data_IF_217777711146
#
_entry.id   IF_217777711146
#
_cell.length_a   1.000
_cell.length_b   1.000
_cell.length_c   1.000
_cell.angle_alpha   90.00
_cell.angle_beta   90.00
_cell.angle_gamma   90.00
#
_symmetry.space_group_name_H-M   'P 1'
#
loop_
_entity.id
_entity.type
_entity.pdbx_description
1 polymer ?
#
# COMPACT_ATOMS: atom_id res chain seq x y z
N UNK A 1 -13.74 -6.18 34.08
CA UNK A 1 -14.55 -5.25 34.32
C UNK A 1 -14.91 -3.83 34.93
N UNK A 2 -13.62 -4.38 35.97
CA UNK A 2 -13.65 -3.07 37.25
C UNK A 2 -13.09 -2.30 36.77
N UNK A 3 -12.13 -1.77 36.46
CA UNK A 3 -11.19 -1.12 36.05
C UNK A 3 -11.87 0.90 35.21
N UNK A 4 -12.66 0.66 34.53
CA UNK A 4 -13.15 1.41 33.60
C UNK A 4 -14.41 2.29 34.97
N UNK A 5 -14.69 1.88 36.21
CA UNK A 5 -15.66 2.38 36.95
C UNK A 5 -15.27 3.46 37.57
N UNK A 6 -14.12 3.83 37.41
CA UNK A 6 -13.30 4.98 38.31
C UNK A 6 -13.04 5.76 37.33
N UNK A 7 -13.92 6.49 36.47
CA UNK A 7 -13.56 7.56 35.81
C UNK A 7 -15.31 7.63 35.41
N UNK A 8 -15.26 8.96 35.53
CA UNK A 8 -16.46 9.65 35.07
C UNK A 8 -16.80 9.48 33.16
N UNK A 9 -17.96 9.11 32.78
CA UNK A 9 -17.85 9.04 31.70
C UNK A 9 -17.47 10.52 31.06
N UNK A 10 -18.15 11.54 31.37
CA UNK A 10 -17.14 12.54 30.52
C UNK A 10 -15.57 12.11 30.49
N UNK A 11 -14.81 11.77 31.91
CA UNK A 11 -13.22 11.68 31.33
C UNK A 11 -12.97 10.25 30.55
N UNK A 12 -13.89 9.46 31.08
CA UNK A 12 -13.38 8.37 29.88
C UNK A 12 -13.45 8.78 28.26
N UNK A 13 -14.23 9.70 27.99
CA UNK A 13 -14.97 10.35 26.60
C UNK A 13 -13.57 11.49 26.12
N UNK A 14 -13.35 12.33 27.06
CA UNK A 14 -12.13 13.14 26.85
C UNK A 14 -10.88 12.20 26.54
N UNK A 15 -10.65 11.34 27.44
CA UNK A 15 -9.62 10.49 26.86
C UNK A 15 -9.25 10.08 25.80
N UNK A 16 -10.58 9.35 25.70
CA UNK A 16 -10.59 9.01 23.96
C UNK A 16 -10.45 9.86 22.57
N UNK A 17 -11.69 11.40 23.68
CA UNK A 17 -11.20 12.00 22.44
C UNK A 17 -9.52 12.90 22.59
N UNK A 18 -8.74 12.69 23.31
CA UNK A 18 -6.97 12.72 23.15
C UNK A 18 -6.62 11.65 22.12
N UNK A 19 -6.78 10.69 22.91
CA UNK A 19 -6.72 9.56 21.96
C UNK A 19 -6.64 9.56 20.45
N UNK A 20 -7.95 9.83 19.99
CA UNK A 20 -7.98 10.26 18.48
C UNK A 20 -7.47 11.09 18.09
N UNK A 21 -6.99 12.34 18.54
CA UNK A 21 -6.45 13.55 18.59
C UNK A 21 -5.32 13.06 18.07
N UNK A 22 -4.63 12.42 18.97
CA UNK A 22 -3.19 12.00 18.66
C UNK A 22 -2.88 10.94 17.51
N UNK A 23 -3.54 10.58 17.41
CA UNK A 23 -3.62 9.44 15.91
C UNK A 23 -3.84 9.95 14.73
N UNK A 24 -5.05 11.30 14.48
CA UNK A 24 -5.11 12.33 13.98
C UNK A 24 -3.92 13.30 13.48
N UNK A 25 -3.05 13.72 14.46
CA UNK A 25 -2.05 14.23 14.77
C UNK A 25 -0.53 13.64 13.78
N UNK A 26 -0.54 12.25 14.21
CA UNK A 26 0.34 11.17 13.78
C UNK A 26 0.33 11.27 12.21
N UNK A 27 -0.92 11.01 11.67
CA UNK A 27 -1.38 10.62 9.92
C UNK A 27 -1.55 11.82 9.62
N UNK A 28 -1.10 13.30 10.02
CA UNK A 28 -0.77 14.70 9.46
C UNK A 28 0.22 14.40 9.39
N UNK A 29 1.40 14.48 10.41
CA UNK A 29 2.44 14.57 10.38
C UNK A 29 3.60 13.77 9.38
N UNK A 30 2.80 12.14 9.47
CA UNK A 30 3.48 11.36 8.35
C UNK A 30 3.06 11.90 6.92
N UNK A 31 1.94 12.24 6.59
CA UNK A 31 1.68 13.28 5.13
C UNK A 31 2.38 14.30 4.86
N UNK A 32 2.61 15.01 6.01
CA UNK A 32 3.65 15.98 5.50
C UNK A 32 4.95 15.82 5.34
N UNK A 33 5.46 14.69 6.40
CA UNK A 33 6.96 13.99 5.90
C UNK A 33 7.12 13.63 4.32
N UNK A 34 6.08 13.02 4.42
CA UNK A 34 6.26 12.49 2.73
C UNK A 34 6.08 13.65 1.75
N UNK A 35 5.35 14.61 1.63
CA UNK A 35 5.04 15.63 0.92
C UNK A 35 6.67 16.40 1.11
N UNK A 36 7.29 16.79 2.27
CA UNK A 36 8.17 17.55 2.49
C UNK A 36 9.49 16.35 1.62
N UNK A 37 9.20 15.23 1.92
CA UNK A 37 10.14 14.31 0.99
C UNK A 37 10.19 14.56 -0.39
N UNK A 38 8.99 14.49 -0.75
CA UNK A 38 8.94 14.74 -2.68
C UNK A 38 9.09 15.90 -2.87
N UNK A 39 9.00 16.96 -2.06
CA UNK A 39 9.01 18.09 -2.63
C UNK A 39 10.92 18.77 -2.78
N UNK A 40 11.42 17.83 -1.35
CA UNK A 40 13.08 18.34 -1.29
C UNK A 40 13.54 16.91 -2.76
N UNK A 41 12.90 15.91 -3.09
CA UNK A 41 13.88 15.29 -4.41
C UNK A 41 13.50 15.85 -5.60
N UNK A 42 12.41 16.42 -5.48
CA UNK A 42 11.82 17.75 -6.92
C UNK A 42 13.14 18.78 -6.80
N UNK A 43 12.99 19.38 -5.32
CA UNK A 43 14.08 20.59 -5.64
C UNK A 43 15.66 20.00 -6.08
N UNK A 44 16.50 18.96 -5.58
CA UNK A 44 18.09 18.18 -6.01
C UNK A 44 17.69 17.79 -7.42
N UNK A 45 16.72 17.42 -7.95
CA UNK A 45 16.31 17.24 -9.65
C UNK A 45 16.71 18.89 -10.35
N UNK A 46 16.03 19.54 -9.71
CA UNK A 46 15.80 20.85 -10.33
C UNK A 46 16.88 21.69 -10.22
N UNK A 47 17.75 21.74 -9.40
CA UNK A 47 19.22 22.20 -8.98
C UNK A 47 20.09 21.29 -9.59
N UNK A 48 20.02 20.35 -10.21
CA UNK A 48 21.09 19.29 -10.86
C UNK A 48 20.70 20.03 -12.62
N UNK A 49 19.52 20.26 -12.61
CA UNK A 49 19.32 20.81 -13.98
C UNK A 49 19.40 22.03 -14.51
N UNK A 50 19.52 22.74 -13.31
CA UNK A 50 19.64 24.30 -13.81
C UNK A 50 21.28 24.55 -13.75
N UNK A 51 22.01 23.51 -13.30
CA UNK A 51 23.83 23.49 -13.40
C UNK A 51 23.98 22.67 -14.59
N UNK A 52 23.46 21.70 -15.32
CA UNK A 52 23.57 21.45 -17.03
C UNK A 52 22.80 22.84 -17.97
N UNK A 53 21.71 23.52 -16.94
CA UNK A 53 21.69 24.38 -18.07
C UNK A 53 22.26 25.43 -17.99
N UNK A 54 22.66 26.06 -17.25
CA UNK A 54 23.86 27.08 -16.94
C UNK A 54 24.39 26.71 -17.63
N UNK A 55 25.52 25.55 -18.18
CA UNK A 55 26.66 25.81 -19.12
C UNK A 55 26.49 25.74 -20.89
N UNK A 56 24.94 25.19 -20.76
CA UNK A 56 24.66 26.20 -21.90
C UNK A 56 23.75 27.00 -22.97
N UNK A 57 23.55 27.92 -21.98
CA UNK A 57 23.24 29.31 -22.28
C UNK A 57 22.03 29.87 -21.81
N UNK A 58 21.56 31.01 -21.60
CA UNK A 58 20.59 32.04 -21.21
C UNK A 58 19.41 31.41 -21.83
N UNK A 59 19.09 30.67 -22.08
CA UNK A 59 17.66 30.89 -22.28
C UNK A 59 16.46 30.25 -21.22
N UNK A 60 15.13 30.63 -22.13
CA UNK A 60 13.70 31.10 -20.89
C UNK A 60 13.57 29.72 -20.42
N UNK A 61 14.11 28.26 -20.58
CA UNK A 61 14.17 27.05 -20.28
C UNK A 61 15.18 27.07 -18.22
N UNK A 62 16.05 28.24 -18.54
CA UNK A 62 16.98 28.35 -17.31
C UNK A 62 16.18 29.27 -16.46
N UNK A 63 15.63 29.76 -17.27
CA UNK A 63 14.75 30.74 -15.81
C UNK A 63 12.84 30.50 -15.21
N UNK A 64 12.79 29.15 -16.19
CA UNK A 64 10.99 28.60 -15.32
C UNK A 64 11.77 27.89 -14.65
N UNK A 65 13.12 27.00 -14.58
CA UNK A 65 13.82 25.98 -13.87
C UNK A 65 14.08 27.15 -12.32
N UNK A 66 14.19 28.23 -12.70
CA UNK A 66 14.66 28.97 -11.35
C UNK A 66 13.14 29.32 -10.64
N UNK A 67 12.37 29.73 -11.58
CA UNK A 67 11.17 30.09 -11.11
C UNK A 67 10.13 28.57 -10.00
N UNK A 68 10.64 27.68 -10.98
CA UNK A 68 10.18 26.13 -10.05
C UNK A 68 10.81 25.70 -8.72
N UNK A 69 11.86 25.89 -8.97
CA UNK A 69 12.82 25.64 -8.17
C UNK A 69 12.59 26.41 -6.36
N UNK A 70 12.36 28.20 -6.72
CA UNK A 70 11.73 29.17 -5.89
C UNK A 70 10.28 29.21 -5.25
N UNK A 71 9.55 28.22 -6.10
CA UNK A 71 8.32 27.81 -5.82
C UNK A 71 8.31 26.84 -4.63
N UNK A 72 9.35 25.61 -5.21
CA UNK A 72 9.82 24.54 -4.43
C UNK A 72 10.35 24.73 -3.33
N UNK A 73 11.24 25.64 -3.08
CA UNK A 73 11.88 25.90 -2.11
C UNK A 73 10.49 26.83 -1.12
N UNK A 74 10.06 27.39 -1.72
CA UNK A 74 9.00 28.38 -0.63
C UNK A 74 7.90 27.27 -0.18
N UNK A 75 7.80 25.54 -0.63
CA UNK A 75 6.59 25.04 -0.19
C UNK A 75 7.22 24.39 0.90
N UNK A 76 8.48 23.53 0.61
CA UNK A 76 9.46 23.41 1.64
C UNK A 76 9.65 24.27 3.24
N UNK A 77 9.88 25.39 2.81
CA UNK A 77 9.90 25.80 4.17
C UNK A 77 8.46 26.08 4.79
N UNK A 78 7.47 26.31 4.15
CA UNK A 78 5.86 26.05 4.54
C UNK A 78 5.61 24.70 5.22
N UNK A 79 5.49 23.30 4.38
CA UNK A 79 5.81 22.25 4.87
C UNK A 79 6.45 22.28 6.66
N UNK A 80 7.81 22.72 6.46
CA UNK A 80 9.09 22.48 7.78
C UNK A 80 8.11 23.34 8.81
N UNK A 81 7.24 24.49 8.60
CA UNK A 81 6.69 24.76 9.51
C UNK A 81 5.46 24.65 10.39
N UNK A 82 4.56 23.68 9.09
CA UNK A 82 3.59 22.64 9.54
C UNK A 82 4.16 21.56 10.40
N UNK A 83 5.20 20.96 10.30
CA UNK A 83 5.66 20.07 10.81
C UNK A 83 6.40 20.56 12.32
N UNK A 84 6.99 21.56 12.42
CA UNK A 84 7.26 22.08 13.57
C UNK A 84 5.90 21.85 14.26
N UNK A 85 4.82 23.09 14.22
CA UNK A 85 3.52 22.68 14.66
C UNK A 85 3.06 21.44 15.21
N UNK A 86 3.11 20.76 14.39
CA UNK A 86 2.19 19.43 14.66
C UNK A 86 3.45 18.38 15.46
N UNK A 87 4.54 18.87 15.75
CA UNK A 87 5.54 18.28 16.52
C UNK A 87 5.16 18.69 18.11
N UNK A 88 4.74 20.16 17.91
CA UNK A 88 4.63 20.81 19.39
C UNK A 88 3.16 20.45 20.20
N UNK A 89 2.08 20.04 19.07
CA UNK A 89 0.70 19.76 19.61
C UNK A 89 1.20 18.04 19.96
N UNK A 90 1.96 16.96 19.09
CA UNK A 90 1.96 16.10 20.07
C UNK A 90 2.53 15.76 21.42
N UNK A 91 3.84 16.69 21.60
CA UNK A 91 4.39 16.84 22.67
C UNK A 91 3.07 17.09 23.84
N UNK A 92 2.21 18.62 23.28
CA UNK A 92 1.32 18.74 24.54
C UNK A 92 0.59 17.62 25.10
N UNK A 93 -0.54 17.21 23.83
CA UNK A 93 -0.48 15.59 24.25
C UNK A 93 -0.38 14.78 24.34
N UNK A 94 1.10 14.33 24.23
CA UNK A 94 2.00 13.49 24.92
C UNK A 94 1.61 14.09 26.86
N UNK A 95 2.15 15.06 27.02
CA UNK A 95 2.39 15.49 28.82
C UNK A 95 0.55 15.72 29.16
N UNK A 96 -0.27 15.57 28.05
CA UNK A 96 -2.01 14.99 29.00
C UNK A 96 -2.35 14.02 28.99
N UNK A 97 -1.77 12.97 28.05
CA UNK A 97 -2.02 11.65 28.67
C UNK A 97 -1.33 11.56 29.37
N UNK A 98 0.13 11.55 29.53
CA UNK A 98 0.70 11.39 31.06
C UNK A 98 0.07 11.73 32.08
N UNK A 99 -0.27 12.71 32.46
CA UNK A 99 -1.16 13.74 33.34
C UNK A 99 -1.95 12.63 33.62
N UNK A 100 -3.08 12.41 32.65
CA UNK A 100 -4.29 11.53 33.04
C UNK A 100 -4.31 10.19 33.12
N UNK A 101 -2.97 9.53 32.92
CA UNK A 101 -2.64 8.50 33.38
C UNK A 101 -2.36 8.79 35.27
N UNK A 102 -1.96 9.78 35.70
CA UNK A 102 -1.22 9.81 36.81
C UNK A 102 -2.62 9.97 37.86
N UNK A 103 -3.25 10.64 36.45
CA UNK A 103 -4.53 11.39 37.62
C UNK A 103 -5.72 10.09 38.18
N UNK A 104 -5.83 9.14 36.99
CA UNK A 104 -6.41 7.06 36.78
C UNK A 104 -5.96 7.04 38.25
N UNK A 105 -4.59 6.64 38.15
CA UNK A 105 -3.61 5.91 38.92
C UNK A 105 -4.08 6.89 40.94
N UNK A 106 -4.02 7.81 40.95
CA UNK A 106 -5.18 8.55 42.16
C UNK A 106 -6.10 8.07 42.62
N UNK A 107 -7.37 7.83 41.95
CA UNK A 107 -8.49 7.84 41.47
C UNK A 107 -8.82 6.58 42.22
N UNK A 108 -7.97 5.22 41.07
CA UNK A 108 -8.04 4.28 41.48
C UNK A 108 -7.70 4.08 42.69
N UNK A 109 -6.39 4.25 43.59
CA UNK A 109 -5.74 4.41 44.87
C UNK A 109 -7.24 4.45 45.88
N UNK A 110 -7.76 5.54 45.61
CA UNK A 110 -8.85 6.16 46.46
C UNK A 110 -10.19 5.25 46.47
N UNK A 111 -10.35 4.62 45.68
CA UNK A 111 -11.81 3.19 45.35
C UNK A 111 -11.55 2.20 46.14
N UNK A 112 -11.66 2.16 47.39
CA UNK A 112 -11.95 0.94 48.37
C UNK A 112 -12.88 -0.38 47.84
N UNK A 113 -12.12 -1.01 46.00
CA UNK A 113 -12.44 -1.99 45.76
C UNK A 113 -12.44 -3.23 46.86
N UNK A 114 -13.29 -3.98 46.58
CA UNK A 114 -13.27 -5.44 47.46
C UNK A 114 -12.46 -6.25 47.00
N UNK A 115 -11.72 -7.22 47.29
CA UNK A 115 -10.47 -8.05 47.26
C UNK A 115 -10.95 -8.55 46.34
N UNK A 116 -12.39 -9.05 46.12
CA UNK A 116 -13.00 -9.73 44.69
C UNK A 116 -12.61 -8.73 43.57
N UNK A 117 -13.28 -7.47 43.34
CA UNK A 117 -12.45 -6.81 42.28
C UNK A 117 -11.61 -6.62 42.30
N UNK A 118 -10.47 -6.25 43.30
CA UNK A 118 -9.26 -6.37 43.04
C UNK A 118 -8.71 -7.77 42.02
N UNK A 119 -8.69 -8.78 42.69
CA UNK A 119 -8.67 -10.08 41.92
C UNK A 119 -9.08 -10.22 40.40
N UNK A 120 -10.31 -9.53 40.08
CA UNK A 120 -10.87 -9.70 38.71
C UNK A 120 -10.10 -8.38 38.00
N UNK A 121 -9.84 -7.38 38.42
CA UNK A 121 -9.18 -6.64 37.59
C UNK A 121 -7.84 -6.97 37.73
N UNK A 122 -6.91 -7.61 38.01
CA UNK A 122 -5.66 -8.41 38.25
C UNK A 122 -5.71 -9.17 36.62
N UNK A 123 -6.66 -10.16 36.66
CA UNK A 123 -6.59 -11.15 36.07
C UNK A 123 -7.54 -10.52 34.35
N UNK A 124 -8.38 -9.28 34.70
CA UNK A 124 -8.18 -8.87 33.03
C UNK A 124 -7.53 -8.26 32.70
N UNK A 125 -6.05 -7.26 33.69
CA UNK A 125 -5.20 -6.62 33.42
C UNK A 125 -3.76 -7.86 32.57
N UNK A 126 -3.87 -8.97 33.16
CA UNK A 126 -3.03 -10.14 32.64
C UNK A 126 -3.81 -10.73 31.29
N UNK A 127 -4.66 -10.92 31.42
CA UNK A 127 -5.48 -10.86 30.06
C UNK A 127 -5.18 -10.24 28.60
N UNK A 128 -5.28 -8.76 29.23
CA UNK A 128 -5.01 -7.65 27.97
C UNK A 128 -3.53 -7.48 27.89
N UNK A 129 -2.85 -7.91 28.92
CA UNK A 129 -1.18 -8.11 28.43
C UNK A 129 -1.09 -9.09 27.97
N UNK A 130 -1.47 -10.02 27.80
CA UNK A 130 -1.36 -11.67 27.08
C UNK A 130 -1.44 -11.18 25.71
N UNK A 131 -3.14 -10.81 25.44
CA UNK A 131 -3.05 -10.53 24.18
C UNK A 131 -2.61 -9.55 23.57
N UNK A 132 -2.23 -8.21 24.17
CA UNK A 132 -1.07 -7.60 23.29
C UNK A 132 -0.05 -8.21 22.81
N UNK A 133 0.96 -9.10 23.72
CA UNK A 133 2.09 -9.83 23.59
C UNK A 133 1.28 -10.62 22.21
N UNK A 134 0.39 -11.16 22.19
CA UNK A 134 -0.26 -12.31 21.16
C UNK A 134 0.08 -11.23 20.02
N UNK A 135 -0.57 -10.69 19.68
CA UNK A 135 -0.68 -9.36 18.50
C UNK A 135 0.50 -8.98 18.33
N UNK A 136 1.35 -8.76 19.21
CA UNK A 136 2.76 -8.10 18.64
C UNK A 136 3.23 -9.44 17.90
N UNK A 137 3.31 -10.25 18.55
CA UNK A 137 3.81 -11.50 17.83
C UNK A 137 3.26 -12.13 16.63
N UNK A 138 1.77 -12.07 16.82
CA UNK A 138 1.46 -12.21 15.32
C UNK A 138 1.49 -11.48 14.23
N UNK A 139 1.31 -10.37 14.58
CA UNK A 139 1.94 -9.17 13.57
C UNK A 139 3.27 -9.10 13.10
N UNK A 140 4.01 -10.12 13.79
CA UNK A 140 5.81 -10.13 13.40
C UNK A 140 5.72 -11.26 12.45
N UNK A 141 4.82 -12.14 13.23
CA UNK A 141 4.68 -13.57 12.16
C UNK A 141 4.31 -13.30 10.71
N UNK A 142 3.03 -12.71 10.44
CA UNK A 142 2.38 -12.41 9.53
C UNK A 142 3.47 -11.48 8.77
N UNK A 143 4.19 -10.18 8.79
CA UNK A 143 5.16 -9.79 8.25
C UNK A 143 6.15 -10.57 7.76
N UNK A 144 7.06 -11.38 8.45
CA UNK A 144 7.64 -12.57 7.77
C UNK A 144 7.05 -13.59 6.97
N UNK A 145 5.76 -13.88 6.77
CA UNK A 145 4.99 -14.75 6.35
C UNK A 145 4.43 -13.84 4.92
N UNK A 146 4.36 -12.29 4.69
CA UNK A 146 3.93 -12.04 3.51
C UNK A 146 5.56 -11.54 3.07
N UNK A 147 6.47 -11.22 3.57
CA UNK A 147 7.68 -11.20 3.10
C UNK A 147 8.19 -12.20 2.12
N UNK A 148 8.04 -13.20 2.72
CA UNK A 148 8.15 -14.90 1.91
C UNK A 148 7.77 -14.92 1.12
N UNK A 149 6.59 -14.86 1.46
CA UNK A 149 5.47 -14.78 0.16
C UNK A 149 5.51 -14.21 -1.01
N UNK A 150 5.74 -12.67 -0.69
CA UNK A 150 6.29 -11.51 -1.59
C UNK A 150 7.93 -11.97 -2.78
N UNK A 151 8.78 -12.11 -1.60
CA UNK A 151 9.86 -12.74 -2.09
C UNK A 151 9.75 -14.02 -3.12
N UNK A 152 8.94 -14.99 -2.71
CA UNK A 152 8.88 -16.04 -3.71
C UNK A 152 7.97 -16.01 -4.75
N UNK A 153 7.06 -15.00 -4.83
CA UNK A 153 5.95 -14.52 -6.14
C UNK A 153 6.79 -13.67 -6.91
N UNK A 154 7.88 -12.76 -6.40
CA UNK A 154 8.66 -12.01 -7.17
C UNK A 154 9.63 -12.92 -8.22
N UNK A 155 10.16 -13.69 -7.06
CA UNK A 155 11.28 -15.06 -8.31
C UNK A 155 10.87 -15.71 -8.94
N UNK A 156 9.54 -16.02 -9.20
CA UNK A 156 8.68 -16.76 -10.17
C UNK A 156 8.20 -15.83 -11.42
N UNK A 157 7.36 -14.35 -10.93
CA UNK A 157 7.13 -14.13 -11.82
C UNK A 157 8.12 -12.74 -12.74
N UNK A 158 9.59 -12.36 -12.21
CA UNK A 158 10.21 -11.65 -12.53
C UNK A 158 10.99 -12.64 -13.80
N UNK A 159 11.09 -11.61 -14.89
CA UNK A 159 12.04 -12.12 -15.35
C UNK A 159 13.76 -12.51 -15.31
N UNK A 160 14.07 -10.85 -15.13
CA UNK A 160 15.45 -11.13 -14.26
C UNK A 160 15.27 -12.01 -12.31
N UNK A 161 15.83 -12.77 -12.47
CA UNK A 161 16.08 -13.60 -11.42
C UNK A 161 17.31 -13.20 -10.38
N UNK A 162 17.32 -12.04 -10.58
CA UNK A 162 18.51 -11.11 -9.45
C UNK A 162 18.08 -9.92 -9.69
N UNK A 163 16.76 -9.96 -9.85
CA UNK A 163 16.78 -8.70 -9.32
C UNK A 163 16.12 -8.05 -7.80
N UNK A 164 15.71 -8.92 -7.23
CA UNK A 164 15.76 -9.04 -6.09
C UNK A 164 15.85 -9.79 -5.27
N UNK A 165 16.49 -9.57 -4.22
CA UNK A 165 17.81 -11.16 -3.22
C UNK A 165 16.27 -11.22 -1.87
N UNK A 166 16.08 -10.26 -1.72
CA UNK A 166 14.97 -10.10 -0.21
C UNK A 166 14.06 -8.60 0.15
N UNK A 167 13.14 -9.02 0.64
CA UNK A 167 12.09 -8.27 1.02
C UNK A 167 11.85 -8.25 2.34
N UNK A 168 11.12 -6.81 2.88
CA UNK A 168 10.96 -6.79 4.01
C UNK A 168 9.68 -5.61 4.22
N UNK A 169 9.10 -6.63 5.14
CA UNK A 169 7.98 -5.98 5.02
C UNK A 169 7.93 -5.06 6.67
N UNK A 170 7.40 -3.78 6.90
CA UNK A 170 7.75 -3.05 8.38
C UNK A 170 6.20 -2.36 8.34
N UNK A 171 5.83 -2.57 9.23
CA UNK A 171 3.96 -2.20 9.78
C UNK A 171 4.56 -1.09 10.73
N UNK A 172 4.13 0.51 10.33
CA UNK A 172 4.16 1.33 11.62
C UNK A 172 3.18 0.90 12.48
N UNK A 173 3.95 1.22 14.26
CA UNK A 173 3.23 1.24 15.36
C UNK A 173 1.93 1.08 15.36
N UNK A 174 0.97 1.53 14.48
CA UNK A 174 -0.59 1.66 14.64
C UNK A 174 -1.13 0.83 14.05
N UNK A 175 -0.27 -0.23 12.74
CA UNK A 175 -0.29 -1.04 12.13
C UNK A 175 -1.86 -0.04 10.54
N UNK A 176 -1.38 0.97 10.14
CA UNK A 176 -2.17 2.35 9.50
C UNK A 176 -1.20 2.56 8.34
N UNK A 177 0.17 1.89 8.48
CA UNK A 177 0.90 2.19 7.33
C UNK A 177 1.83 0.61 6.90
N UNK A 178 1.74 0.53 5.91
CA UNK A 178 2.87 -0.58 5.35
C UNK A 178 3.67 -0.64 4.52
N UNK A 179 5.31 -0.58 4.85
CA UNK A 179 6.04 -0.23 4.20
C UNK A 179 6.82 -1.48 3.43
N UNK A 180 7.42 -1.64 1.90
CA UNK A 180 7.76 -2.89 1.54
C UNK A 180 8.88 -2.11 1.15
N UNK A 181 10.16 -2.93 1.63
CA UNK A 181 11.72 -2.47 0.95
C UNK A 181 12.15 -3.31 0.06
N UNK A 182 12.13 -3.43 -0.73
CA UNK A 182 12.90 -4.34 -1.93
C UNK A 182 14.62 -4.08 -2.13
N UNK A 183 15.39 -5.22 -1.68
CA UNK A 183 16.36 -5.44 -1.57
C UNK A 183 17.43 -6.11 -2.99
N UNK A 184 18.41 -5.50 -3.47
CA UNK A 184 19.02 -6.43 -4.38
C UNK A 184 19.76 -7.50 -4.19
N UNK A 185 20.40 -8.14 -5.25
CA UNK A 185 21.59 -9.03 -4.65
C UNK A 185 23.19 -8.34 -4.63
N UNK A 186 22.99 -6.79 -4.21
CA UNK A 186 24.32 -5.94 -3.92
C UNK A 186 23.83 -5.46 -2.88
N UNK A 187 22.98 -6.38 -1.43
CA UNK A 187 22.28 -5.50 -0.78
C UNK A 187 22.11 -4.46 -0.15
N UNK A 188 21.83 -3.47 -1.17
CA UNK A 188 21.30 -2.26 -1.51
C UNK A 188 19.91 -2.39 -1.93
N UNK A 189 19.26 -1.28 -1.34
CA UNK A 189 17.88 -1.08 -1.02
C UNK A 189 17.43 -0.53 -2.55
N UNK A 190 16.27 -0.98 -3.18
CA UNK A 190 15.77 -0.93 -4.52
C UNK A 190 14.59 0.17 -4.23
N UNK A 191 14.99 0.95 -5.15
CA UNK A 191 14.30 2.53 -5.45
C UNK A 191 13.17 2.10 -6.35
N UNK A 192 11.86 2.67 -5.76
CA UNK A 192 10.56 1.76 -6.73
C UNK A 192 11.20 2.48 -7.96
N UNK A 193 11.66 3.83 -8.06
CA UNK A 193 12.01 4.69 -9.40
C UNK A 193 12.44 4.23 -10.36
N UNK A 194 13.65 2.96 -10.29
CA UNK A 194 14.39 2.17 -11.17
C UNK A 194 13.62 1.01 -11.45
N UNK A 195 12.66 0.87 -10.88
CA UNK A 195 11.96 -0.16 -11.74
C UNK A 195 11.33 0.09 -12.95
N UNK A 196 11.46 -0.39 -13.85
CA UNK A 196 10.81 -0.46 -15.15
C UNK A 196 9.14 -0.05 -14.79
N UNK A 197 7.98 0.22 -15.95
CA UNK A 197 6.70 0.07 -15.68
C UNK A 197 6.31 -1.14 -15.66
N UNK A 198 6.69 -2.46 -16.22
CA UNK A 198 6.41 -3.63 -16.22
C UNK A 198 6.81 -4.53 -15.06
N UNK A 199 8.10 -4.10 -14.23
CA UNK A 199 8.82 -4.66 -13.19
C UNK A 199 7.61 -3.78 -12.01
N UNK A 200 7.34 -2.53 -12.22
CA UNK A 200 6.59 -2.13 -11.33
C UNK A 200 4.81 -2.51 -11.18
N UNK A 201 4.69 -3.17 -12.51
CA UNK A 201 3.41 -4.14 -12.39
C UNK A 201 3.35 -5.78 -11.94
N UNK A 202 4.45 -6.28 -12.06
CA UNK A 202 4.99 -7.51 -11.79
C UNK A 202 5.03 -7.52 -10.07
N UNK A 203 5.93 -6.42 -9.84
CA UNK A 203 5.68 -6.16 -7.80
C UNK A 203 4.45 -6.03 -7.64
N UNK A 204 3.30 -5.22 -8.51
CA UNK A 204 1.84 -5.29 -7.89
C UNK A 204 1.13 -6.29 -7.93
N UNK A 205 1.02 -7.29 -9.38
CA UNK A 205 0.80 -8.67 -9.21
C UNK A 205 1.13 -9.47 -8.02
N UNK A 206 2.86 -9.43 -7.73
CA UNK A 206 3.33 -10.25 -6.78
C UNK A 206 3.07 -10.26 -5.56
N UNK A 207 2.26 -9.22 -5.12
CA UNK A 207 2.27 -8.64 -3.85
C UNK A 207 0.78 -9.09 -3.58
N UNK A 208 -0.21 -8.75 -4.70
CA UNK A 208 -1.73 -9.03 -4.66
C UNK A 208 -1.97 -10.40 -4.26
N UNK A 209 -0.81 -11.30 -5.30
CA UNK A 209 -0.81 -13.15 -4.95
C UNK A 209 -0.31 -13.07 -3.45
N UNK A 210 0.83 -12.76 -2.85
CA UNK A 210 0.99 -12.44 -1.90
C UNK A 210 0.23 -12.46 -0.48
N UNK A 211 -1.33 -11.47 -1.00
CA UNK A 211 -1.64 -10.69 -0.07
C UNK A 211 -3.12 -12.04 0.12
N UNK A 212 -3.29 -12.13 -1.30
CA UNK A 212 -4.27 -13.68 -1.36
C UNK A 212 -4.01 -14.78 -0.53
N UNK A 213 -2.78 -14.94 -0.94
CA UNK A 213 -2.19 -16.24 -0.12
C UNK A 213 -2.24 -16.20 1.22
N UNK A 214 -2.48 -14.77 1.81
CA UNK A 214 -1.90 -14.89 3.15
C UNK A 214 -3.43 -14.73 4.04
N UNK A 215 -4.39 -14.02 3.01
CA UNK A 215 -5.49 -13.84 4.11
C UNK A 215 -6.73 -15.06 4.22
N UNK A 216 -6.12 -16.36 3.42
CA UNK A 216 -6.82 -17.52 3.59
C UNK A 216 -8.52 -16.78 2.81
N UNK A 217 -8.75 -16.04 2.64
CA UNK A 217 -10.30 -15.48 1.92
C UNK A 217 -10.24 -15.60 0.71
N UNK A 218 -11.15 -16.63 0.25
CA UNK A 218 -11.49 -16.25 -1.25
C UNK A 218 -12.39 -15.38 -1.62
N UNK A 219 -11.99 -14.68 -2.32
CA UNK A 219 -12.56 -13.68 -3.34
C UNK A 219 -12.54 -13.65 -5.37
N UNK A 220 -12.85 -12.96 -5.39
CA UNK A 220 -13.35 -12.80 -7.22
C UNK A 220 -11.68 -11.57 -7.19
N UNK A 221 -11.20 -11.85 -8.38
CA UNK A 221 -9.91 -10.73 -8.85
C UNK A 221 -10.38 -10.42 -9.84
N UNK A 222 -10.95 -9.01 -9.93
CA UNK A 222 -10.71 -7.93 -11.38
C UNK A 222 -9.62 -7.57 -11.49
N UNK A 223 -9.40 -7.85 -13.26
CA UNK A 223 -8.18 -7.02 -13.41
C UNK A 223 -8.23 -6.33 -14.56
N UNK A 224 -8.44 -4.95 -14.84
CA UNK A 224 -8.65 -4.01 -15.90
C UNK A 224 -7.22 -3.85 -16.62
N UNK A 225 -7.26 -4.29 -17.94
CA UNK A 225 -5.96 -3.63 -18.73
C UNK A 225 -4.89 -4.48 -18.20
N UNK A 226 -5.40 -6.00 -18.34
CA UNK A 226 -3.91 -6.84 -17.74
C UNK A 226 -2.77 -6.83 -17.58
N UNK A 227 -2.60 -6.29 -18.90
CA UNK A 227 -1.24 -6.63 -19.77
C UNK A 227 -0.35 -5.54 -20.60
N UNK A 228 -1.44 -4.34 -20.07
CA UNK A 228 -0.42 -2.86 -21.19
C UNK A 228 0.71 -2.40 -21.20
N UNK A 229 1.57 -2.89 -20.04
CA UNK A 229 2.84 -2.37 -19.78
C UNK A 229 3.88 -3.50 -19.36
N UNK A 230 3.11 -4.76 -19.77
CA UNK A 230 4.13 -6.16 -20.03
C UNK A 230 4.66 -6.14 -21.54
N UNK A 231 6.18 -6.66 -21.34
CA UNK A 231 6.97 -6.89 -22.56
C UNK A 231 6.53 -8.42 -22.75
N UNK A 232 6.58 -9.39 -23.88
CA UNK A 232 6.15 -10.51 -24.24
C UNK A 232 6.49 -11.98 -22.82
N UNK A 233 7.64 -11.97 -22.78
CA UNK A 233 7.68 -12.32 -21.32
C UNK A 233 7.37 -12.18 -20.08
N UNK A 234 7.79 -11.15 -19.72
CA UNK A 234 6.90 -10.87 -18.88
C UNK A 234 4.87 -11.39 -19.01
N UNK A 235 4.50 -11.12 -20.39
CA UNK A 235 3.23 -11.42 -20.39
C UNK A 235 2.91 -12.64 -20.18
N UNK A 236 4.11 -13.80 -20.93
CA UNK A 236 3.78 -15.17 -20.38
C UNK A 236 3.65 -15.43 -19.06
N UNK A 237 4.68 -14.73 -18.21
CA UNK A 237 4.54 -15.23 -17.07
C UNK A 237 3.36 -14.93 -16.21
N UNK A 238 2.82 -13.79 -16.51
CA UNK A 238 1.59 -13.21 -16.08
C UNK A 238 0.22 -14.13 -16.02
N UNK A 239 0.60 -14.38 -17.63
CA UNK A 239 -0.49 -15.16 -18.51
C UNK A 239 -0.66 -16.74 -17.25
N UNK A 240 0.52 -17.36 -17.43
CA UNK A 240 1.05 -18.83 -16.84
C UNK A 240 1.02 -19.10 -15.37
N UNK A 241 1.48 -18.04 -14.78
CA UNK A 241 1.93 -18.34 -13.57
C UNK A 241 0.81 -17.71 -12.22
N UNK A 242 0.76 -16.15 -12.71
CA UNK A 242 0.16 -14.92 -11.85
C UNK A 242 -1.85 -15.42 -12.64
N UNK A 243 -2.12 -15.15 -13.33
CA UNK A 243 -3.59 -15.26 -13.26
C UNK A 243 -4.54 -16.51 -13.07
N UNK A 244 -4.14 -17.54 -13.47
CA UNK A 244 -4.49 -19.20 -12.93
C UNK A 244 -4.40 -19.48 -11.43
N UNK A 245 -3.89 -18.69 -10.63
CA UNK A 245 -2.75 -19.08 -9.44
C UNK A 245 -3.63 -17.92 -8.47
N UNK A 246 -3.85 -16.45 -8.65
CA UNK A 246 -4.29 -15.75 -7.95
C UNK A 246 -5.39 -15.64 -6.96
N UNK A 247 -6.32 -15.97 -7.80
CA UNK A 247 -7.76 -16.25 -6.87
C UNK A 247 -8.40 -17.89 -7.59
N UNK A 248 -9.78 -18.05 -7.32
CA UNK A 248 -10.17 -19.35 -7.83
C UNK A 248 -11.28 -18.57 -9.28
N UNK A 249 -11.69 -17.37 -8.44
CA UNK A 249 -12.20 -16.33 -9.55
C UNK A 249 -11.27 -15.55 -9.93
N UNK A 250 -11.25 -15.60 -11.33
CA UNK A 250 -10.14 -14.32 -11.64
C UNK A 250 -11.05 -13.93 -12.85
N UNK A 251 -11.51 -12.35 -13.44
CA UNK A 251 -11.67 -11.61 -14.31
C UNK A 251 -10.95 -10.84 -14.79
N UNK A 252 -11.08 -11.14 -16.03
CA UNK A 252 -9.65 -10.19 -16.58
C UNK A 252 -10.85 -9.28 -17.73
N UNK A 253 -9.91 -8.22 -18.21
CA UNK A 253 -10.48 -7.36 -19.11
C UNK A 253 -9.68 -7.00 -20.16
N UNK A 254 -8.94 -7.65 -20.84
CA UNK A 254 -8.15 -7.52 -21.60
C UNK A 254 -8.64 -6.19 -22.92
N UNK A 255 -7.61 -5.20 -23.92
CA UNK A 255 -8.18 -5.09 -24.88
C UNK A 255 -7.59 -6.01 -25.90
N UNK A 256 -8.21 -6.77 -26.58
CA UNK A 256 -8.04 -7.92 -27.38
C UNK A 256 -7.15 -7.38 -28.50
N UNK A 257 -6.26 -7.67 -29.46
CA UNK A 257 -5.31 -7.61 -30.17
C UNK A 257 -4.32 -6.26 -29.66
N UNK A 258 -4.51 -5.69 -28.45
CA UNK A 258 -3.75 -4.73 -28.12
C UNK A 258 -3.22 -5.35 -26.82
N UNK A 259 -3.76 -5.72 -26.20
CA UNK A 259 -2.43 -6.22 -24.87
C UNK A 259 -2.95 -7.79 -24.80
N UNK A 260 -3.81 -8.17 -25.63
CA UNK A 260 -3.79 -9.61 -25.49
C UNK A 260 -4.16 -10.57 -27.23
N UNK A 261 -2.89 -10.37 -27.25
CA UNK A 261 -3.00 -11.42 -28.90
C UNK A 261 -3.79 -12.49 -28.63
N UNK A 262 -3.67 -13.21 -29.68
CA UNK A 262 -4.51 -14.37 -29.91
C UNK A 262 -3.52 -15.81 -29.71
N UNK A 263 -2.27 -15.29 -30.50
CA UNK A 263 -1.04 -16.18 -29.48
C UNK A 263 -0.76 -16.24 -28.07
N UNK A 264 -1.13 -15.29 -27.51
CA UNK A 264 -0.71 -14.77 -26.21
C UNK A 264 -2.28 -15.98 -25.55
N UNK A 265 -3.33 -15.55 -25.79
CA UNK A 265 -4.38 -16.36 -25.72
C UNK A 265 -4.50 -17.66 -25.19
N UNK A 266 -4.08 -18.51 -26.29
CA UNK A 266 -3.61 -19.74 -26.42
C UNK A 266 -3.15 -20.07 -24.59
N UNK A 267 -2.19 -19.37 -24.40
CA UNK A 267 -1.31 -19.84 -22.92
C UNK A 267 -2.66 -19.76 -21.74
N UNK A 268 -3.74 -19.75 -21.80
CA UNK A 268 -4.94 -19.64 -21.11
C UNK A 268 -6.30 -19.81 -21.52
N UNK A 269 -6.17 -20.07 -22.73
CA UNK A 269 -7.66 -20.81 -23.26
C UNK A 269 -7.91 -22.25 -22.77
N UNK A 270 -6.99 -22.67 -22.40
CA UNK A 270 -7.78 -24.04 -21.98
C UNK A 270 -7.85 -23.80 -20.24
N UNK A 271 -7.93 -23.05 -19.46
CA UNK A 271 -8.61 -22.55 -18.12
C UNK A 271 -9.49 -21.65 -18.22
N UNK A 272 -10.01 -20.89 -19.31
CA UNK A 272 -11.09 -19.94 -19.57
C UNK A 272 -12.31 -20.98 -19.35
N UNK A 273 -13.17 -20.84 -18.40
CA UNK A 273 -14.57 -21.45 -18.28
C UNK A 273 -15.38 -20.35 -19.07
N UNK A 274 -15.42 -19.41 -18.90
CA UNK A 274 -16.59 -18.29 -19.91
C UNK A 274 -15.62 -17.03 -20.28
N UNK A 275 -15.74 -16.53 -21.68
CA UNK A 275 -15.50 -15.65 -21.96
C UNK A 275 -16.85 -14.63 -22.48
N UNK A 276 -16.72 -13.20 -22.76
CA UNK A 276 -17.83 -12.26 -22.82
C UNK A 276 -16.97 -11.15 -24.05
N UNK A 277 -17.87 -10.85 -25.05
CA UNK A 277 -17.29 -9.41 -25.77
C UNK A 277 -18.35 -8.36 -25.04
N UNK A 278 -17.72 -7.08 -24.74
CA UNK A 278 -18.62 -6.21 -24.79
C UNK A 278 -19.24 -5.30 -25.74
N UNK A 279 -20.30 -5.32 -25.97
CA UNK A 279 -20.77 -4.92 -27.20
C UNK A 279 -21.37 -3.28 -26.98
N UNK A 280 -20.88 -2.18 -27.24
CA UNK A 280 -21.47 -1.26 -27.22
C UNK A 280 -22.17 -0.16 -28.33
N UNK A 281 -23.56 -0.06 -28.02
CA UNK A 281 -24.69 0.22 -29.17
C UNK A 281 -24.78 1.56 -28.43
N UNK A 282 -25.50 2.73 -29.27
CA UNK A 282 -26.23 3.92 -28.87
C UNK A 282 -27.06 3.92 -27.63
N UNK A 283 -27.55 2.61 -27.44
CA UNK A 283 -28.50 2.25 -26.11
C UNK A 283 -27.84 2.32 -24.96
N UNK A 284 -26.49 1.76 -24.74
CA UNK A 284 -25.74 1.44 -23.71
C UNK A 284 -24.61 0.40 -24.62
N UNK A 285 -23.93 -0.56 -23.24
CA UNK A 285 -23.19 -1.29 -23.44
C UNK A 285 -23.88 -2.51 -23.08
N UNK A 286 -24.02 -4.02 -23.74
CA UNK A 286 -23.87 -4.93 -22.80
C UNK A 286 -23.10 -6.32 -23.45
N UNK A 287 -23.16 -7.33 -22.36
CA UNK A 287 -22.50 -8.37 -22.34
C UNK A 287 -22.56 -9.45 -23.98
N UNK A 288 -22.10 -9.80 -24.26
CA UNK A 288 -22.49 -11.17 -25.13
C UNK A 288 -21.22 -12.17 -24.94
N UNK A 289 -22.21 -13.20 -24.25
CA UNK A 289 -21.29 -14.69 -24.16
C UNK A 289 -20.80 -15.11 -25.59
N UNK A 290 -19.54 -15.68 -25.37
CA UNK A 290 -18.97 -16.02 -26.60
C UNK A 290 -17.98 -17.42 -26.02
N UNK A 291 -17.92 -18.67 -27.05
CA UNK A 291 -17.37 -19.71 -26.56
C UNK A 291 -16.08 -19.16 -26.19
N UNK A 292 -15.33 -19.63 -25.43
CA UNK A 292 -13.28 -19.35 -25.59
C UNK A 292 -13.30 -19.53 -26.22
N UNK A 293 -13.13 -20.58 -27.19
CA UNK A 293 -12.52 -21.53 -28.68
C UNK A 293 -12.52 -20.27 -29.45
N UNK A 294 -13.64 -19.62 -29.79
CA UNK A 294 -14.26 -18.67 -30.70
C UNK A 294 -14.15 -17.25 -30.06
N UNK A 295 -13.39 -16.48 -29.09
CA UNK A 295 -13.45 -15.55 -28.54
C UNK A 295 -12.52 -14.41 -29.77
N UNK A 296 -11.48 -14.70 -30.53
CA UNK A 296 -10.85 -13.74 -31.25
C UNK A 296 -11.59 -14.08 -32.64
N UNK A 297 -12.16 -14.88 -33.52
CA UNK A 297 -13.10 -14.96 -34.28
C UNK A 297 -14.52 -14.00 -34.41
N UNK A 298 -15.29 -14.07 -33.30
CA UNK A 298 -16.27 -13.36 -32.99
C UNK A 298 -15.85 -12.12 -32.87
N UNK A 299 -14.48 -11.39 -32.19
CA UNK A 299 -14.31 -9.95 -32.34
C UNK A 299 -14.25 -9.84 -33.27
N UNK A 300 -13.09 -10.46 -34.39
CA UNK A 300 -13.06 -10.34 -35.59
C UNK A 300 -13.94 -9.75 -36.56
N UNK A 301 -15.38 -10.44 -36.41
CA UNK A 301 -16.59 -10.51 -36.76
C UNK A 301 -17.49 -9.44 -36.54
N UNK A 302 -17.56 -8.91 -35.43
CA UNK A 302 -17.99 -7.90 -34.53
C UNK A 302 -17.88 -6.64 -35.19
N UNK A 303 -16.79 -6.11 -36.34
CA UNK A 303 -16.35 -4.99 -36.77
C UNK A 303 -15.75 -3.66 -35.37
N UNK A 304 -15.25 -4.56 -34.39
CA UNK A 304 -14.28 -3.61 -33.72
C UNK A 304 -12.90 -3.84 -33.84
N UNK A 305 -12.79 -4.59 -34.84
CA UNK A 305 -11.03 -4.77 -35.18
C UNK A 305 -10.73 -3.45 -36.58
N UNK A 306 -11.04 -2.73 -36.64
CA UNK A 306 -11.09 -1.46 -37.66
C UNK A 306 -11.09 -0.08 -36.35
#
# INVERSE_FOLDING_TARGET
FCTLHDFSQGQVEEFMRIIMKIKESKSSFENLINKYTKAKAELYTIEKNIREAEKKAESDYVQNLRTRKENIDRQIDSIGEEIGKKQSEIETLKDQVIAHKKQKEILSKKINVSDQNRAVDNEATRLIHTIQKFLIRFKEEKKKALAKKLEAKLQSYLHKTNLVKKVIVDINGNGDDVDICLFGYDDKKIDNSILSMGERQMFASALLSALVDETEIEFPVFIDSPMQKFDPQHTKNVLTKFYPNVSKQVILFPLLKKELTEEEYQYIQPIVNKSYLINNEKDGSHFVEVKPENLFEEYNNSGYAN
#
